data_IF_042237283624
#
_entry.id   IF_042237283624
#
_cell.length_a   1.000
_cell.length_b   1.000
_cell.length_c   1.000
_cell.angle_alpha   90.00
_cell.angle_beta   90.00
_cell.angle_gamma   90.00
#
_symmetry.space_group_name_H-M   'P 1'
#
loop_
_entity.id
_entity.type
_entity.pdbx_description
1 polymer ?
#
# COMPACT_ATOMS: atom_id res chain seq x y z
N UNK A 1 -8.13 -2.44 -7.13
CA UNK A 1 -7.39 -2.82 -7.55
C UNK A 1 -7.26 -4.24 -6.35
N UNK A 2 -6.09 -4.13 -5.96
CA UNK A 2 -5.61 -5.52 -4.42
C UNK A 2 -6.34 -5.78 -3.31
N UNK A 3 -6.51 -3.92 -3.20
CA UNK A 3 -7.20 -3.69 -1.85
C UNK A 3 -8.30 -4.32 -1.33
N UNK A 4 -9.36 -4.50 -2.77
CA UNK A 4 -10.44 -5.13 -2.61
C UNK A 4 -10.20 -6.76 -1.78
N UNK A 5 -9.03 -7.14 -2.37
CA UNK A 5 -9.11 -8.67 -2.05
C UNK A 5 -8.78 -8.99 -0.66
N UNK A 6 -8.62 -7.85 0.26
CA UNK A 6 -8.48 -7.59 1.46
C UNK A 6 -9.81 -7.75 2.34
N UNK A 7 -10.65 -8.01 1.71
CA UNK A 7 -12.21 -7.59 2.53
C UNK A 7 -12.63 -8.94 2.32
N UNK A 8 -12.58 -9.79 0.69
CA UNK A 8 -12.82 -11.31 0.27
C UNK A 8 -12.72 -12.10 0.84
N UNK A 9 -11.43 -11.33 2.06
CA UNK A 9 -11.17 -13.42 2.80
C UNK A 9 -11.82 -13.34 4.73
N UNK A 10 -12.29 -11.51 4.80
CA UNK A 10 -12.51 -11.25 6.11
C UNK A 10 -14.11 -11.36 6.47
N UNK A 11 -14.78 -10.93 5.26
CA UNK A 11 -15.78 -11.32 5.00
C UNK A 11 -16.78 -12.39 5.30
N UNK A 12 -16.11 -13.55 4.58
CA UNK A 12 -16.91 -14.85 4.82
C UNK A 12 -16.85 -15.02 6.51
N UNK A 13 -15.71 -14.54 6.67
CA UNK A 13 -15.46 -15.49 8.22
C UNK A 13 -16.29 -14.36 9.38
N UNK A 14 -16.41 -13.06 8.85
CA UNK A 14 -17.40 -12.40 10.13
C UNK A 14 -19.43 -12.85 9.41
N UNK A 15 -19.22 -13.21 8.16
CA UNK A 15 -20.46 -13.40 7.59
C UNK A 15 -21.36 -14.27 8.62
N UNK A 16 -20.15 -15.58 8.60
CA UNK A 16 -20.69 -16.79 9.12
C UNK A 16 -20.87 -16.85 10.81
N UNK A 17 -19.73 -15.68 11.63
CA UNK A 17 -19.70 -15.32 13.09
C UNK A 17 -20.93 -14.56 13.21
N UNK A 18 -20.96 -13.32 12.75
CA UNK A 18 -21.72 -11.80 13.13
C UNK A 18 -23.06 -12.27 12.06
N UNK A 19 -23.69 -12.98 11.66
CA UNK A 19 -24.99 -13.21 10.97
C UNK A 19 -25.02 -11.70 10.30
N UNK A 20 -23.86 -10.73 10.35
CA UNK A 20 -24.66 -9.90 8.84
C UNK A 20 -24.48 -10.27 7.41
N UNK A 21 -24.90 -9.11 6.69
CA UNK A 21 -25.04 -9.55 5.10
C UNK A 21 -24.19 -8.47 4.54
N UNK A 22 -22.87 -8.68 3.38
CA UNK A 22 -22.50 -7.92 3.02
C UNK A 22 -22.86 -7.51 1.63
N UNK A 23 -23.00 -5.97 1.25
CA UNK A 23 -23.04 -5.59 -0.18
C UNK A 23 -21.82 -4.72 -0.66
N UNK A 24 -21.65 -4.97 -1.94
CA UNK A 24 -19.79 -4.35 -2.19
C UNK A 24 -20.56 -3.70 -3.17
N UNK A 25 -20.02 -2.10 -3.21
CA UNK A 25 -20.58 -1.30 -4.34
C UNK A 25 -18.91 -0.87 -4.56
N UNK A 26 -18.85 -0.63 -6.13
CA UNK A 26 -17.92 0.06 -6.77
C UNK A 26 -17.91 1.14 -7.13
N UNK A 27 -16.88 2.07 -6.40
CA UNK A 27 -17.38 3.63 -7.30
C UNK A 27 -15.79 3.97 -8.48
N UNK A 28 -16.32 4.16 -9.77
CA UNK A 28 -15.40 4.51 -10.70
C UNK A 28 -15.41 5.27 -10.99
N UNK A 29 -14.01 5.90 -11.62
CA UNK A 29 -14.10 7.07 -12.14
C UNK A 29 -14.56 7.80 -13.27
N UNK A 30 -14.80 6.92 -13.90
CA UNK A 30 -15.82 7.47 -15.30
C UNK A 30 -17.12 7.21 -14.94
N UNK A 31 -17.96 7.52 -14.02
CA UNK A 31 -18.77 7.56 -13.57
C UNK A 31 -19.26 8.84 -13.06
N UNK A 32 -20.24 9.52 -12.87
CA UNK A 32 -20.57 10.72 -12.12
C UNK A 32 -20.95 10.10 -10.50
N UNK A 33 -19.88 10.42 -9.48
CA UNK A 33 -19.75 10.73 -8.01
C UNK A 33 -21.38 10.45 -7.30
N UNK A 34 -22.46 11.84 -7.65
CA UNK A 34 -23.17 11.87 -7.19
C UNK A 34 -24.11 10.86 -7.36
N UNK A 35 -24.12 10.20 -8.63
CA UNK A 35 -25.06 8.94 -8.96
C UNK A 35 -24.39 7.78 -8.50
N UNK A 36 -23.38 7.68 -8.17
CA UNK A 36 -23.22 6.63 -7.21
C UNK A 36 -23.17 6.64 -6.12
N UNK A 37 -23.54 7.80 -5.25
CA UNK A 37 -23.48 7.86 -4.16
C UNK A 37 -25.26 7.29 -3.80
N UNK A 38 -25.76 8.02 -4.95
CA UNK A 38 -27.67 7.84 -4.64
C UNK A 38 -28.01 6.70 -4.60
N UNK A 39 -27.32 6.05 -5.62
CA UNK A 39 -27.24 4.25 -5.95
C UNK A 39 -26.93 3.64 -4.53
N UNK A 40 -25.93 4.42 -3.40
CA UNK A 40 -25.31 3.63 -2.30
C UNK A 40 -26.50 3.80 -1.47
N UNK A 41 -27.19 5.01 -1.71
CA UNK A 41 -28.21 5.35 -0.59
C UNK A 41 -29.14 4.64 -0.53
N UNK A 42 -29.85 3.80 -1.87
CA UNK A 42 -30.68 2.90 -1.78
C UNK A 42 -30.19 1.66 -1.16
N UNK A 43 -29.36 1.39 -0.52
CA UNK A 43 -29.22 0.11 0.12
C UNK A 43 -29.23 0.48 1.14
N UNK A 44 -30.12 -0.09 2.13
CA UNK A 44 -30.35 -0.43 3.75
C UNK A 44 -29.04 -0.79 3.98
N UNK A 45 -28.39 -0.03 5.12
CA UNK A 45 -27.23 -0.67 5.08
C UNK A 45 -27.38 0.05 6.65
N UNK A 46 -26.50 -1.05 7.95
CA UNK A 46 -26.54 -0.44 9.01
C UNK A 46 -25.15 0.71 9.12
N UNK A 47 -24.20 0.06 8.22
CA UNK A 47 -22.82 0.54 8.11
C UNK A 47 -21.96 0.61 6.74
N UNK A 48 -20.93 1.20 6.62
CA UNK A 48 -20.12 1.26 5.60
C UNK A 48 -18.54 0.93 5.63
N UNK A 49 -18.23 0.25 5.34
CA UNK A 49 -16.34 0.13 4.73
C UNK A 49 -16.09 0.80 3.62
N UNK A 50 -15.37 1.79 3.89
CA UNK A 50 -14.90 2.70 3.10
C UNK A 50 -13.28 2.46 2.32
N UNK A 51 -13.13 1.52 1.34
CA UNK A 51 -11.80 2.11 0.51
C UNK A 51 -11.83 3.12 -0.44
N UNK A 52 -11.22 4.65 0.24
CA UNK A 52 -11.15 5.28 -0.82
C UNK A 52 -9.57 5.80 -1.18
N UNK A 53 -8.86 4.98 -0.83
CA UNK A 53 -7.08 5.00 -1.05
C UNK A 53 -7.01 6.03 -2.01
N UNK A 54 -7.36 6.23 -3.36
CA UNK A 54 -7.41 6.84 -4.48
C UNK A 54 -9.00 8.35 -4.94
N UNK A 55 -9.69 8.25 -3.59
CA UNK A 55 -10.48 9.36 -4.38
C UNK A 55 -10.23 10.40 -3.55
N UNK A 56 -10.77 11.16 -4.47
CA UNK A 56 -9.90 12.71 -4.21
C UNK A 56 -11.10 13.10 -2.86
N UNK A 57 -10.57 14.26 -2.26
CA UNK A 57 -10.52 14.59 -1.06
C UNK A 57 -12.17 15.19 -1.10
N UNK A 58 -12.50 15.67 -1.84
CA UNK A 58 -14.08 16.65 -2.37
C UNK A 58 -15.11 15.44 -2.64
N UNK A 59 -14.79 14.53 -2.59
CA UNK A 59 -15.68 13.58 -3.14
C UNK A 59 -15.92 12.44 -1.77
N UNK A 60 -15.05 12.26 -1.12
CA UNK A 60 -14.83 11.76 0.38
C UNK A 60 -15.72 12.03 1.36
N UNK A 61 -15.37 13.95 1.22
CA UNK A 61 -16.75 15.02 1.78
C UNK A 61 -17.94 14.60 1.68
N UNK A 62 -18.41 14.11 0.51
CA UNK A 62 -19.99 13.79 0.51
C UNK A 62 -20.18 12.72 1.17
N UNK A 63 -19.37 11.77 1.32
CA UNK A 63 -20.17 10.70 2.91
C UNK A 63 -19.85 11.23 4.02
N UNK A 64 -20.17 12.80 4.19
CA UNK A 64 -20.63 13.28 5.69
C UNK A 64 -21.95 12.93 5.50
N UNK A 65 -22.65 13.38 4.56
CA UNK A 65 -24.36 12.73 4.33
C UNK A 65 -24.58 11.80 5.14
N UNK A 66 -24.02 10.56 4.97
CA UNK A 66 -25.31 9.28 5.28
C UNK A 66 -25.15 9.50 7.32
N UNK A 67 -26.13 9.03 7.22
CA UNK A 67 -26.57 9.09 8.48
C UNK A 67 -26.08 7.39 9.53
N UNK A 68 -25.30 6.36 8.94
CA UNK A 68 -24.65 5.86 9.30
C UNK A 68 -23.47 5.96 9.14
N UNK A 69 -22.74 5.08 10.43
CA UNK A 69 -21.35 5.28 10.64
C UNK A 69 -20.27 4.20 9.66
N UNK A 70 -19.15 4.95 9.48
CA UNK A 70 -18.43 4.93 8.44
C UNK A 70 -17.02 4.63 8.94
N UNK A 71 -16.15 3.65 8.95
CA UNK A 71 -15.37 3.45 8.75
C UNK A 71 -14.28 3.40 7.83
N UNK A 72 -13.40 3.67 7.79
CA UNK A 72 -12.18 4.26 6.53
C UNK A 72 -11.04 3.19 5.94
N UNK A 73 -10.80 2.37 5.45
CA UNK A 73 -9.74 1.21 5.49
C UNK A 73 -8.46 1.92 4.54
N UNK A 74 -7.50 1.82 5.03
CA UNK A 74 -6.62 1.82 4.54
C UNK A 74 -6.11 3.27 3.50
N UNK A 75 -6.69 3.95 4.27
CA UNK A 75 -6.08 6.17 3.91
C UNK A 75 -6.96 6.59 4.73
N UNK A 76 -6.82 7.90 5.01
CA UNK A 76 -7.41 8.80 5.65
C UNK A 76 -7.57 10.51 5.38
N UNK A 77 -8.15 11.35 5.62
CA UNK A 77 -7.94 12.46 5.32
C UNK A 77 -8.00 13.15 6.58
N UNK A 78 -6.80 14.45 6.85
CA UNK A 78 -6.83 14.75 7.58
C UNK A 78 -7.56 15.94 8.55
N UNK A 79 -8.57 16.36 7.36
CA UNK A 79 -9.82 17.36 7.68
C UNK A 79 -11.19 16.54 8.59
N UNK A 80 -11.34 15.31 8.56
CA UNK A 80 -12.51 15.00 9.13
C UNK A 80 -12.15 13.66 9.63
N UNK A 81 -13.16 13.76 10.96
CA UNK A 81 -12.88 12.62 12.23
C UNK A 81 -13.73 11.13 11.71
N UNK A 82 -13.11 10.65 11.27
CA UNK A 82 -13.87 9.19 10.86
C UNK A 82 -12.69 7.95 11.94
N UNK A 83 -13.38 7.02 11.89
CA UNK A 83 -12.72 5.64 12.07
C UNK A 83 -11.53 5.24 10.78
N UNK A 84 -10.52 5.09 11.33
CA UNK A 84 -9.44 4.72 9.93
C UNK A 84 -8.98 3.75 10.75
N UNK A 85 -8.72 2.31 9.91
CA UNK A 85 -7.79 1.35 9.82
C UNK A 85 -6.96 1.18 8.87
N UNK A 86 -5.56 1.40 9.28
CA UNK A 86 -4.45 2.00 8.96
C UNK A 86 -3.36 1.07 8.85
N UNK A 87 -2.16 0.54 7.30
CA UNK A 87 -1.08 0.09 7.30
C UNK A 87 -0.46 1.51 7.79
N UNK A 88 0.89 0.67 8.80
CA UNK A 88 1.63 1.77 9.52
C UNK A 88 3.03 1.81 8.30
N UNK A 89 2.39 2.78 7.18
CA UNK A 89 3.28 2.27 6.00
C UNK A 89 4.84 3.11 6.26
N UNK A 90 5.14 4.21 7.32
CA UNK A 90 5.72 4.70 7.42
C UNK A 90 7.46 3.92 7.88
N UNK A 91 6.88 3.19 9.18
CA UNK A 91 7.09 2.34 10.12
C UNK A 91 7.54 0.99 9.20
N UNK A 92 6.69 0.67 8.16
CA UNK A 92 7.24 -0.56 7.02
C UNK A 92 7.87 -0.13 6.19
N UNK A 93 8.28 1.22 5.19
CA UNK A 93 9.03 1.51 4.74
C UNK A 93 10.32 2.01 5.34
N UNK A 94 10.34 1.96 6.92
CA UNK A 94 11.75 2.58 7.49
C UNK A 94 12.37 1.05 7.82
N UNK A 95 11.83 -0.30 7.82
CA UNK A 95 11.89 -1.22 8.19
C UNK A 95 12.24 -1.79 7.16
N UNK A 96 12.23 -1.59 5.72
CA UNK A 96 12.62 -2.16 4.89
C UNK A 96 13.52 -2.16 4.09
N UNK A 97 14.26 -0.33 4.13
CA UNK A 97 15.12 0.29 4.16
C UNK A 97 15.78 0.09 4.70
N UNK A 98 15.99 0.09 6.32
CA UNK A 98 17.12 -0.33 7.01
C UNK A 98 17.72 -1.49 6.90
N UNK A 99 16.97 -2.28 6.76
CA UNK A 99 16.78 -3.52 6.17
C UNK A 99 18.35 -3.62 5.15
N UNK A 100 18.06 -3.35 3.77
CA UNK A 100 18.91 -3.11 2.81
C UNK A 100 20.43 -2.61 3.53
N UNK A 101 20.07 -1.40 4.30
CA UNK A 101 21.56 -0.99 4.89
C UNK A 101 22.05 -1.69 5.85
N UNK A 102 21.25 -2.52 6.64
CA UNK A 102 22.13 -3.99 7.38
C UNK A 102 22.37 -4.61 6.87
N UNK A 103 22.10 -5.26 5.66
CA UNK A 103 22.70 -5.77 4.23
C UNK A 103 24.11 -5.45 4.06
N UNK A 104 24.55 -4.10 4.20
CA UNK A 104 25.48 -3.84 4.06
C UNK A 104 25.26 -2.67 2.81
N UNK A 105 24.42 -2.46 2.21
CA UNK A 105 24.42 -1.84 0.91
C UNK A 105 24.53 -0.13 1.31
N UNK A 106 25.15 0.63 0.70
CA UNK A 106 25.45 1.86 0.42
C UNK A 106 24.50 2.82 -0.16
N UNK A 107 24.66 2.12 -1.45
CA UNK A 107 23.68 3.02 -2.33
C UNK A 107 22.17 2.33 -2.26
N UNK A 108 21.79 3.06 -1.58
CA UNK A 108 20.03 2.69 -1.22
C UNK A 108 18.94 3.68 -1.91
N UNK A 109 18.59 2.95 -3.07
CA UNK A 109 17.68 3.83 -4.04
C UNK A 109 16.23 3.88 -3.75
N UNK A 110 15.50 3.96 -4.48
CA UNK A 110 14.03 3.96 -3.89
C UNK A 110 13.11 4.09 -5.82
N UNK A 111 12.49 3.01 -6.18
CA UNK A 111 11.55 3.02 -7.04
C UNK A 111 9.85 3.55 -6.52
N UNK A 112 9.71 4.89 -6.30
CA UNK A 112 8.86 5.59 -5.72
C UNK A 112 7.52 5.69 -7.36
N UNK A 113 6.54 5.19 -6.42
CA UNK A 113 5.26 5.43 -7.19
C UNK A 113 4.65 6.62 -7.95
N UNK A 114 5.14 7.12 -9.20
CA UNK A 114 4.32 7.70 -9.89
C UNK A 114 2.74 8.43 -9.44
N UNK A 115 2.08 7.40 -8.76
CA UNK A 115 1.01 7.89 -8.04
C UNK A 115 0.62 8.71 -6.86
N UNK A 116 -0.07 9.32 -6.98
CA UNK A 116 0.43 10.92 -5.82
C UNK A 116 -0.68 9.73 -5.03
N UNK A 117 -0.98 9.07 -3.77
CA UNK A 117 -1.59 8.56 -2.61
C UNK A 117 -1.27 8.65 -1.08
N UNK A 118 -1.84 8.79 -0.32
CA UNK A 118 -0.88 8.92 1.29
C UNK A 118 -0.12 7.98 1.41
N UNK A 119 -0.45 6.63 0.89
CA UNK A 119 0.04 5.56 1.35
C UNK A 119 1.72 5.48 0.86
N UNK A 120 1.63 6.21 -0.67
CA UNK A 120 2.81 6.29 -1.34
C UNK A 120 3.82 7.50 -0.46
N UNK A 121 2.83 8.41 -0.40
CA UNK A 121 3.89 9.87 0.38
C UNK A 121 4.22 9.17 2.06
N UNK A 122 3.44 8.74 2.50
CA UNK A 122 3.98 7.68 4.36
C UNK A 122 5.36 6.78 3.77
N UNK A 123 4.95 5.81 2.70
CA UNK A 123 6.45 5.46 2.36
C UNK A 123 7.53 5.85 2.12
N UNK A 124 7.43 7.05 1.25
CA UNK A 124 8.77 7.68 1.09
C UNK A 124 9.03 8.72 2.41
N UNK A 125 8.70 9.22 3.61
CA UNK A 125 8.31 9.07 4.56
C UNK A 125 9.76 8.19 5.48
N UNK A 126 9.34 7.49 5.96
CA UNK A 126 9.87 6.15 5.72
C UNK A 126 11.33 5.51 5.61
N UNK A 127 11.04 5.95 3.99
CA UNK A 127 12.44 5.99 3.17
C UNK A 127 13.68 6.82 3.93
N UNK A 128 13.05 7.82 3.55
CA UNK A 128 14.04 9.15 3.82
C UNK A 128 14.69 8.84 5.34
N UNK A 129 13.90 8.77 6.36
CA UNK A 129 13.74 8.54 7.57
C UNK A 129 14.68 7.23 8.52
N UNK A 130 15.08 6.37 7.21
CA UNK A 130 15.78 4.97 7.75
C UNK A 130 16.93 5.78 6.94
N UNK A 131 17.06 6.54 5.86
CA UNK A 131 18.36 6.83 5.14
C UNK A 131 18.99 7.88 6.26
N UNK A 132 18.21 8.82 6.69
CA UNK A 132 18.65 9.75 7.81
C UNK A 132 19.25 9.67 9.56
N UNK A 133 18.78 8.12 9.64
CA UNK A 133 18.95 7.34 11.19
C UNK A 133 20.19 6.47 10.95
N UNK A 134 20.88 6.15 9.51
CA UNK A 134 21.99 5.73 9.40
C UNK A 134 23.30 6.37 8.77
N UNK A 135 22.67 8.39 8.62
CA UNK A 135 23.61 8.97 8.28
C UNK A 135 23.98 9.06 6.65
N UNK A 136 22.91 8.15 5.98
CA UNK A 136 23.09 8.90 4.59
C UNK A 136 22.54 9.68 3.78
N UNK A 137 22.91 10.43 3.23
CA UNK A 137 22.23 11.99 2.45
C UNK A 137 21.26 11.24 1.52
N UNK A 138 20.22 11.75 1.81
CA UNK A 138 19.24 12.00 1.27
C UNK A 138 18.81 12.66 -0.29
N UNK A 139 19.45 13.44 -0.71
CA UNK A 139 20.21 14.12 -2.16
C UNK A 139 21.22 13.41 -3.03
N UNK A 140 20.62 11.98 -3.33
CA UNK A 140 21.06 11.44 -4.44
C UNK A 140 20.25 10.89 -5.67
N UNK A 141 21.10 10.54 -6.29
CA UNK A 141 20.22 10.57 -8.38
C UNK A 141 19.51 9.13 -8.22
N UNK A 142 19.30 8.14 -6.94
CA UNK A 142 18.95 7.06 -6.74
C UNK A 142 17.19 6.78 -6.76
N UNK A 143 16.28 8.09 -6.56
CA UNK A 143 14.98 7.82 -6.41
C UNK A 143 14.36 8.53 -8.25
N UNK A 144 13.40 6.70 -8.23
CA UNK A 144 13.08 6.88 -9.46
C UNK A 144 11.21 6.85 -9.78
N UNK A 145 10.76 7.55 -10.17
CA UNK A 145 9.35 7.96 -10.80
C UNK A 145 9.10 6.20 -11.47
N UNK A 146 7.86 5.57 -10.99
CA UNK A 146 7.82 4.25 -11.29
C UNK A 146 6.16 4.26 -11.31
N UNK A 147 5.53 3.54 -12.22
CA UNK A 147 3.91 3.16 -12.53
C UNK A 147 3.92 1.99 -11.25
N UNK A 148 2.51 2.21 -10.96
CA UNK A 148 2.12 1.23 -10.10
C UNK A 148 2.03 -0.31 -10.51
N UNK A 149 1.69 0.48 -11.97
CA UNK A 149 0.70 -0.74 -12.67
C UNK A 149 1.68 -1.56 -13.72
N UNK A 150 1.92 -2.93 -13.42
CA UNK A 150 2.52 -3.69 -14.21
C UNK A 150 3.32 -3.33 -15.52
N UNK A 151 2.59 -3.34 -16.55
CA UNK A 151 2.90 -2.86 -17.90
C UNK A 151 3.33 -1.33 -17.91
N UNK A 152 2.94 -0.11 -17.43
CA UNK A 152 3.32 0.82 -17.65
C UNK A 152 4.90 0.65 -16.63
N UNK A 153 4.95 0.51 -15.05
CA UNK A 153 6.05 0.05 -14.72
C UNK A 153 7.26 -0.35 -15.46
N UNK A 154 7.17 -1.30 -16.00
CA UNK A 154 8.25 -2.00 -16.67
C UNK A 154 8.44 -0.74 -17.65
N UNK A 155 7.96 -0.67 -18.40
CA UNK A 155 7.71 0.64 -19.36
C UNK A 155 8.69 1.72 -19.03
N UNK A 156 8.68 2.32 -17.65
CA UNK A 156 8.68 3.08 -17.36
C UNK A 156 10.80 2.46 -16.78
N UNK A 157 10.94 1.65 -16.60
CA UNK A 157 12.15 1.27 -16.00
C UNK A 157 12.84 0.96 -17.34
N UNK A 158 12.53 0.30 -18.17
CA UNK A 158 13.32 0.33 -19.33
C UNK A 158 13.66 1.57 -20.20
N UNK A 159 12.36 2.73 -19.86
CA UNK A 159 13.44 4.30 -20.36
C UNK A 159 14.15 4.75 -19.39
N UNK A 160 14.18 4.22 -17.47
CA UNK A 160 14.86 4.75 -17.12
C UNK A 160 16.26 3.95 -17.43
N UNK A 161 16.53 2.70 -17.95
CA UNK A 161 17.73 1.98 -18.31
C UNK A 161 18.19 2.78 -19.48
N UNK A 162 17.30 3.07 -20.66
CA UNK A 162 17.68 3.40 -22.05
C UNK A 162 18.06 4.80 -21.23
N UNK A 163 17.87 5.79 -20.47
CA UNK A 163 18.76 7.14 -20.17
C UNK A 163 19.96 6.64 -19.64
N UNK A 164 20.45 5.62 -19.42
CA UNK A 164 21.73 5.55 -18.49
C UNK A 164 21.72 5.90 -17.35
N UNK A 165 20.55 6.49 -17.11
CA UNK A 165 20.45 7.05 -14.82
C UNK A 165 21.62 5.88 -14.31
N UNK A 166 21.72 6.31 -13.46
CA UNK A 166 22.75 5.63 -12.16
C UNK A 166 21.94 4.94 -11.21
N UNK A 167 22.25 3.44 -11.26
CA UNK A 167 21.42 2.57 -10.73
C UNK A 167 22.15 2.40 -9.74
N UNK A 168 21.38 2.33 -8.09
CA UNK A 168 21.97 1.80 -7.18
C UNK A 168 22.24 0.18 -6.97
N UNK A 169 23.19 -0.13 -5.90
CA UNK A 169 23.17 -1.92 -5.83
C UNK A 169 22.18 -2.16 -5.06
N UNK A 170 20.91 -1.18 -4.23
CA UNK A 170 19.94 -1.87 -3.76
C UNK A 170 18.78 -0.82 -3.82
N UNK A 171 17.45 -1.51 -4.11
CA UNK A 171 15.83 -0.58 -3.87
C UNK A 171 14.87 -1.42 -3.16
N UNK A 172 14.70 0.21 -2.32
CA UNK A 172 13.20 -0.31 -1.84
C UNK A 172 12.69 -0.01 -3.22
N UNK A 173 11.02 -0.31 -3.19
CA UNK A 173 9.82 -0.47 -3.89
C UNK A 173 8.57 0.32 -3.38
N UNK A 174 7.65 1.27 -3.50
CA UNK A 174 6.47 0.87 -3.16
C UNK A 174 5.63 0.10 -2.82
N UNK A 175 5.70 -0.70 -3.68
CA UNK A 175 4.83 -2.35 -3.53
C UNK A 175 5.66 -3.15 -4.41
N UNK A 176 4.95 -3.85 -4.26
CA UNK A 176 5.61 -5.61 -4.96
C UNK A 176 5.42 -5.43 -6.36
N UNK A 177 3.96 -4.63 -6.89
CA UNK A 177 4.15 -4.57 -8.22
C UNK A 177 5.24 -3.73 -9.49
N UNK A 178 5.56 -2.62 -8.55
CA UNK A 178 6.91 -1.96 -9.01
C UNK A 178 8.17 -2.80 -8.70
N UNK A 179 8.56 -3.55 -7.74
CA UNK A 179 9.33 -4.36 -7.67
C UNK A 179 9.49 -5.26 -8.33
N UNK A 180 8.21 -5.72 -8.80
CA UNK A 180 8.14 -6.84 -10.35
C UNK A 180 8.72 -6.39 -11.23
N UNK A 181 8.12 -5.23 -11.53
CA UNK A 181 8.45 -4.63 -13.02
C UNK A 181 9.47 -4.25 -13.34
N UNK A 182 10.33 -3.49 -12.14
CA UNK A 182 12.00 -3.15 -12.30
C UNK A 182 12.61 -4.38 -11.95
N UNK A 183 12.85 -6.01 -11.27
CA UNK A 183 12.91 -7.18 -11.81
C UNK A 183 13.30 -7.21 -12.78
N UNK A 184 12.03 -7.10 -13.38
CA UNK A 184 11.98 -7.92 -15.12
C UNK A 184 12.78 -7.11 -15.83
N UNK A 185 12.69 -5.59 -15.91
CA UNK A 185 13.19 -4.77 -16.83
C UNK A 185 15.01 -5.10 -16.58
N UNK A 186 15.74 -4.99 -15.02
CA UNK A 186 16.56 -5.10 -15.00
C UNK A 186 17.47 -6.32 -15.18
N UNK A 187 16.75 -7.62 -15.17
CA UNK A 187 17.38 -8.87 -15.69
C UNK A 187 17.34 -9.03 -16.96
N UNK A 188 16.22 -8.71 -17.66
CA UNK A 188 16.12 -8.70 -19.15
C UNK A 188 17.52 -7.62 -20.11
N UNK A 189 18.22 -6.72 -19.24
CA UNK A 189 19.05 -5.62 -19.53
C UNK A 189 20.14 -6.09 -18.38
N UNK A 190 20.39 -7.17 -18.21
CA UNK A 190 21.64 -8.15 -17.68
C UNK A 190 22.27 -7.83 -16.32
N UNK A 191 20.84 -7.06 -15.47
CA UNK A 191 21.59 -7.43 -14.27
C UNK A 191 21.27 -8.67 -13.21
N UNK A 192 22.29 -9.00 -12.64
CA UNK A 192 21.76 -10.04 -11.66
C UNK A 192 21.21 -9.76 -10.49
N UNK A 193 19.69 -10.42 -10.10
CA UNK A 193 18.99 -10.09 -8.61
C UNK A 193 19.43 -11.51 -7.92
N UNK A 194 20.27 -11.25 -6.61
CA UNK A 194 20.21 -10.06 -5.74
C UNK A 194 21.84 -9.64 -6.07
N UNK A 195 22.52 -10.51 -6.80
CA UNK A 195 24.06 -10.50 -7.00
C UNK A 195 25.03 -8.84 -7.10
N UNK A 196 23.67 -7.96 -8.54
CA UNK A 196 24.31 -6.77 -8.64
C UNK A 196 23.40 -5.73 -7.89
N UNK A 197 21.96 -5.93 -8.30
CA UNK A 197 20.92 -4.82 -7.74
C UNK A 197 19.91 -5.82 -6.52
N UNK A 198 20.51 -5.25 -5.21
CA UNK A 198 19.01 -6.03 -4.46
C UNK A 198 17.51 -5.58 -4.73
N UNK A 199 17.02 -6.35 -4.12
CA UNK A 199 15.25 -5.62 -4.61
C UNK A 199 14.25 -5.92 -2.90
N UNK A 200 13.91 -5.27 -2.53
CA UNK A 200 12.79 -5.25 -1.39
C UNK A 200 11.57 -4.27 -1.69
N UNK A 201 10.10 -5.37 -1.67
CA UNK A 201 8.98 -4.97 -1.98
C UNK A 201 7.82 -4.08 -0.80
N UNK A 202 6.46 -4.25 -0.87
CA UNK A 202 6.10 -4.10 -0.03
C UNK A 202 4.64 -4.29 -0.10
N UNK A 203 3.66 -5.31 0.54
CA UNK A 203 2.51 -5.71 0.56
C UNK A 203 2.23 -7.32 0.72
N UNK A 204 3.28 -7.68 0.81
CA UNK A 204 3.48 -9.49 0.35
C UNK A 204 2.37 -10.49 -0.48
N UNK A 205 1.98 -9.53 -1.73
CA UNK A 205 1.05 -10.09 -2.54
C UNK A 205 1.68 -11.97 -3.12
N UNK A 206 0.80 -12.36 -3.60
CA UNK A 206 1.13 -13.70 -3.74
C UNK A 206 1.97 -14.69 -4.54
N UNK A 207 2.41 -13.43 -5.83
CA UNK A 207 3.22 -13.61 -6.66
C UNK A 207 4.84 -13.37 -5.81
N UNK A 208 5.05 -12.54 -5.19
CA UNK A 208 6.54 -12.71 -4.67
C UNK A 208 7.07 -14.25 -4.72
N UNK A 209 6.51 -15.19 -4.30
CA UNK A 209 7.41 -16.26 -3.73
C UNK A 209 6.98 -16.95 -5.42
N UNK A 210 6.58 -16.92 -6.15
CA UNK A 210 6.89 -17.19 -7.63
C UNK A 210 7.89 -16.77 -8.58
N UNK A 211 8.42 -15.15 -7.78
CA UNK A 211 8.80 -14.51 -8.86
C UNK A 211 10.66 -15.22 -8.77
N UNK A 212 11.43 -14.92 -9.83
CA UNK A 212 13.00 -15.45 -9.74
C UNK A 212 13.64 -14.36 -10.00
N UNK A 213 14.49 -14.15 -8.82
CA UNK A 213 14.29 -14.94 -7.21
C UNK A 213 13.37 -14.00 -6.51
N UNK A 214 12.51 -15.12 -5.70
CA UNK A 214 11.59 -14.99 -4.65
C UNK A 214 11.61 -13.61 -3.85
N UNK A 215 10.73 -12.69 -4.01
CA UNK A 215 11.08 -11.50 -3.56
C UNK A 215 10.61 -11.34 -2.33
N UNK A 216 11.70 -10.32 -1.37
CA UNK A 216 11.65 -9.91 -0.14
C UNK A 216 10.72 -8.80 0.00
N UNK A 217 10.10 -8.34 0.90
CA UNK A 217 8.94 -7.90 1.07
C UNK A 217 8.57 -7.27 2.12
N UNK A 218 7.30 -5.91 2.46
CA UNK A 218 6.96 -5.83 4.20
C UNK A 218 5.57 -6.49 3.55
N UNK A 219 5.00 -7.41 4.49
CA UNK A 219 3.73 -7.91 4.21
C UNK A 219 2.66 -7.10 5.62
N UNK A 220 2.17 -6.79 4.74
CA UNK A 220 1.02 -6.41 5.59
C UNK A 220 -0.51 -7.46 5.06
N UNK A 221 -0.91 -7.14 6.89
CA UNK A 221 -1.85 -8.19 7.47
C UNK A 221 -3.20 -8.43 7.18
N UNK A 222 -3.62 -8.03 5.69
CA UNK A 222 -4.70 -7.00 5.11
C UNK A 222 -6.06 -8.26 5.82
N UNK A 223 -5.68 -9.67 6.38
CA UNK A 223 -6.94 -9.99 6.58
C UNK A 223 -7.55 -10.21 8.10
N UNK A 224 -6.25 -9.39 9.16
CA UNK A 224 -6.33 -8.51 10.22
C UNK A 224 -6.94 -7.08 10.38
N UNK A 225 -6.41 -6.38 9.13
CA UNK A 225 -7.10 -5.06 8.82
C UNK A 225 -7.70 -5.39 8.49
N UNK A 226 -8.51 -5.88 7.78
CA UNK A 226 -10.73 -6.00 7.46
C UNK A 226 -11.29 -6.64 8.75
N UNK A 227 -10.53 -7.10 9.52
CA UNK A 227 -11.28 -7.84 10.68
C UNK A 227 -11.34 -6.99 11.46
N UNK A 228 -10.48 -6.27 12.07
CA UNK A 228 -10.46 -5.16 12.52
C UNK A 228 -11.20 -4.19 12.28
N UNK A 229 -11.48 -3.72 10.71
CA UNK A 229 -12.25 -2.47 10.47
C UNK A 229 -13.83 -2.95 10.42
N UNK A 230 -14.50 -3.92 10.65
CA UNK A 230 -15.73 -4.70 10.37
C UNK A 230 -15.69 -4.64 11.58
N UNK A 231 -14.95 -5.19 12.87
CA UNK A 231 -15.35 -4.97 14.21
C UNK A 231 -15.79 -3.46 14.72
N UNK A 232 -14.79 -3.02 14.30
CA UNK A 232 -14.46 -1.19 14.28
C UNK A 232 -16.13 -0.73 14.37
N UNK A 233 -16.60 -1.19 12.73
CA UNK A 233 -17.58 -0.79 12.36
C UNK A 233 -19.11 -1.23 13.10
N UNK A 234 -19.14 -2.62 13.39
CA UNK A 234 -20.01 -2.85 14.54
C UNK A 234 -20.05 -2.01 16.03
N UNK A 235 -18.81 -1.90 16.46
CA UNK A 235 -18.46 -1.41 17.70
C UNK A 235 -19.46 0.22 17.34
N UNK A 236 -19.38 0.99 16.38
CA UNK A 236 -19.98 2.00 16.30
C UNK A 236 -21.41 1.88 15.90
N UNK A 237 -22.04 0.68 15.13
CA UNK A 237 -22.93 0.74 14.99
C UNK A 237 -24.18 0.49 16.28
N UNK A 238 -23.21 -0.31 17.27
CA UNK A 238 -23.69 -0.49 18.57
C UNK A 238 -24.19 0.82 19.39
N UNK A 239 -22.76 1.97 19.31
CA UNK A 239 -22.64 2.61 19.75
C UNK A 239 -22.60 3.70 19.36
N UNK A 240 -22.96 4.85 18.02
CA UNK A 240 -22.64 5.86 17.34
C UNK A 240 -22.06 6.95 17.93
N UNK A 241 -22.22 7.11 19.47
CA UNK A 241 -21.25 8.14 20.15
C UNK A 241 -19.81 7.99 20.34
N UNK A 242 -19.36 7.01 20.73
CA UNK A 242 -18.16 6.73 20.64
C UNK A 242 -17.03 7.29 19.90
N UNK A 243 -16.02 7.55 20.69
CA UNK A 243 -14.71 8.67 20.09
C UNK A 243 -14.42 7.93 18.62
N UNK A 244 -14.32 8.82 17.70
CA UNK A 244 -13.51 8.45 16.61
C UNK A 244 -11.89 7.77 17.08
N UNK A 245 -11.56 6.96 16.39
CA UNK A 245 -10.10 6.28 15.97
C UNK A 245 -9.02 5.93 15.05
N UNK A 246 -7.98 5.84 15.13
CA UNK A 246 -7.13 5.88 14.37
C UNK A 246 -6.16 4.86 14.65
N UNK A 247 -6.51 3.66 13.99
CA UNK A 247 -6.01 2.66 14.32
C UNK A 247 -4.91 2.20 13.26
N UNK A 248 -3.40 2.33 13.61
CA UNK A 248 -2.54 1.63 12.60
C UNK A 248 -1.93 0.73 12.58
N UNK A 249 -2.13 -0.54 11.75
CA UNK A 249 -1.64 -1.73 11.45
C UNK A 249 -0.16 -1.80 11.21
N UNK A 250 1.07 -2.59 12.42
CA UNK A 250 2.51 -2.99 11.86
C UNK A 250 2.41 -4.11 10.85
N UNK A 251 3.62 -3.88 10.07
CA UNK A 251 4.00 -4.64 8.60
C UNK A 251 5.41 -5.51 9.52
N UNK A 252 5.09 -6.18 8.36
CA UNK A 252 6.37 -7.56 8.91
C UNK A 252 7.17 -7.75 7.62
N UNK A 253 8.36 -7.63 8.34
CA UNK A 253 9.43 -8.12 7.59
C UNK A 253 9.64 -9.50 6.56
N UNK A 254 9.44 -10.04 5.23
CA UNK A 254 9.14 -11.35 4.55
C UNK A 254 10.65 -11.41 4.02
N UNK A 255 11.60 -12.29 4.45
CA UNK A 255 13.18 -11.79 3.71
C UNK A 255 13.13 -13.30 3.02
N UNK A 256 13.23 -13.18 1.70
CA UNK A 256 13.53 -14.11 0.59
C UNK A 256 14.42 -13.98 0.07
N UNK A 257 14.87 -14.15 -1.27
CA UNK A 257 16.09 -14.06 -1.74
C UNK A 257 16.60 -13.46 -2.97
N UNK A 258 15.54 -11.92 -3.25
CA UNK A 258 15.75 -10.98 -3.96
C UNK A 258 16.77 -9.75 -3.14
N UNK A 259 17.42 -9.89 -1.61
CA UNK A 259 18.52 -8.99 -0.85
C UNK A 259 19.49 -10.09 -0.37
N UNK A 260 20.53 -9.59 -0.95
CA UNK A 260 22.15 -10.01 -0.91
C UNK A 260 22.75 -9.29 0.22
N UNK A 261 23.80 -9.90 1.04
CA UNK A 261 24.55 -9.23 2.18
C UNK A 261 25.84 -9.11 1.14
N UNK A 262 26.30 -7.68 1.37
CA UNK A 262 27.40 -7.22 1.00
C UNK A 262 28.33 -6.86 1.81
#
# INVERSE_FOLDING_TARGET
YEIASCLVGSEMCIRDSQGCALHISYFYETMDIDSQLDALRAVDCEGILLLATEMAPSDFRKFRDFSVPIVVVDCYYDELDYDCVLINNIQGAFNATNYLIQCGHKNVGYFHSSLDISNFSERADGYYKALRANGISTSHPYVHLVSPTSDEGYRDMLRLLESKAPIADAYFADNDIIAAAAMRALRENGYRIPEDVSIIGFDDVPMCDMMVPPLSTMKVRKRELGATAVQRLLDRVADPKRECLKMCMATKLVKRQSVSRR
#
